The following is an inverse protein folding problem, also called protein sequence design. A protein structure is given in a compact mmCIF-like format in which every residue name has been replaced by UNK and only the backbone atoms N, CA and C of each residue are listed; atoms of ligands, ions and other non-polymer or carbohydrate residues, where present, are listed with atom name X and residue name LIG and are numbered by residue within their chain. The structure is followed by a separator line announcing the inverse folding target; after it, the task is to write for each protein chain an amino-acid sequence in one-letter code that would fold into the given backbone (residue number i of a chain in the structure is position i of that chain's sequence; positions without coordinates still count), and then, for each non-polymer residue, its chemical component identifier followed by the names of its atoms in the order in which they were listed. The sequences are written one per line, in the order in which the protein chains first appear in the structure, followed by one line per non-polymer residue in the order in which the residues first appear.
data_IF_156039660667
#
_entry.id   IF_156039660667
#
_cell.length_a   1.000
_cell.length_b   1.000
_cell.length_c   1.000
_cell.angle_alpha   90.00
_cell.angle_beta   90.00
_cell.angle_gamma   90.00
#
_symmetry.space_group_name_H-M   'P 1'
#
loop_
_entity.id
_entity.type
_entity.pdbx_description
1 polymer ?
#
# COMPACT_ATOMS: atom_id res chain seq x y z
N UNK A 1 21.60 -21.97 -13.07
CA UNK A 1 20.28 -21.71 -13.57
C UNK A 1 20.12 -20.65 -13.98
N UNK A 2 19.32 -19.96 -14.22
CA UNK A 2 19.04 -18.13 -14.44
C UNK A 2 18.44 -17.85 -13.25
N UNK A 3 18.89 -16.42 -12.48
CA UNK A 3 18.40 -16.16 -11.79
C UNK A 3 17.84 -14.81 -11.74
N UNK A 4 15.61 -14.87 -11.67
CA UNK A 4 15.87 -13.13 -11.48
C UNK A 4 15.34 -13.13 -10.26
N UNK A 5 16.00 -11.87 -9.69
CA UNK A 5 15.69 -11.30 -8.10
C UNK A 5 14.66 -9.96 -8.48
N UNK A 6 13.60 -10.00 -7.92
CA UNK A 6 12.71 -8.99 -7.69
C UNK A 6 12.77 -8.35 -6.71
N UNK A 7 12.82 -7.27 -6.69
CA UNK A 7 12.94 -6.05 -5.40
C UNK A 7 11.41 -5.37 -5.15
N UNK A 8 10.94 -6.07 -4.18
CA UNK A 8 9.20 -5.70 -3.91
C UNK A 8 8.31 -6.65 -4.34
N UNK A 9 7.65 -6.92 -2.93
CA UNK A 9 6.01 -7.52 -2.44
C UNK A 9 5.44 -7.02 -3.41
N UNK A 10 5.07 -6.47 -3.97
CA UNK A 10 3.72 -5.35 -4.34
C UNK A 10 3.39 -5.92 -5.50
N UNK A 11 1.96 -5.43 -6.12
CA UNK A 11 1.24 -5.89 -7.47
C UNK A 11 1.98 -5.95 -8.74
N UNK A 12 3.18 -4.87 -8.89
CA UNK A 12 3.80 -5.14 -10.15
C UNK A 12 5.20 -6.57 -9.75
N UNK A 13 5.49 -6.86 -8.71
CA UNK A 13 6.66 -8.07 -8.66
C UNK A 13 6.52 -8.91 -8.29
N UNK A 14 5.05 -9.15 -7.92
CA UNK A 14 3.85 -10.75 -8.28
C UNK A 14 3.40 -10.84 -9.16
N UNK A 15 3.12 -9.98 -9.98
CA UNK A 15 2.70 -10.12 -11.43
C UNK A 15 3.80 -10.60 -12.52
N UNK A 16 4.93 -9.71 -12.05
CA UNK A 16 6.30 -9.93 -13.30
C UNK A 16 6.33 -11.74 -12.45
N UNK A 17 6.54 -12.20 -11.60
CA UNK A 17 6.78 -13.37 -11.04
C UNK A 17 5.96 -14.57 -11.95
N UNK A 18 4.50 -13.96 -11.66
CA UNK A 18 3.38 -15.21 -12.53
C UNK A 18 3.39 -14.88 -13.81
N UNK A 19 3.98 -14.16 -14.59
CA UNK A 19 4.04 -13.18 -16.45
C UNK A 19 5.26 -14.54 -16.81
N UNK A 20 6.28 -14.69 -15.64
CA UNK A 20 7.61 -15.17 -16.29
C UNK A 20 7.16 -16.66 -15.90
N UNK A 21 6.47 -17.42 -15.00
CA UNK A 21 5.98 -18.74 -14.75
C UNK A 21 4.63 -19.28 -16.15
N UNK A 22 4.37 -18.30 -16.18
CA UNK A 22 3.32 -18.28 -17.34
C UNK A 22 3.82 -18.59 -19.13
N UNK A 23 5.22 -17.73 -18.81
CA UNK A 23 5.85 -17.64 -20.13
C UNK A 23 6.44 -18.81 -20.28
N UNK A 24 6.70 -19.58 -19.53
CA UNK A 24 7.60 -20.95 -19.28
C UNK A 24 9.24 -20.51 -18.50
N UNK A 25 9.57 -19.44 -17.79
CA UNK A 25 10.54 -19.62 -17.66
C UNK A 25 10.88 -20.87 -16.54
N UNK A 26 11.84 -21.29 -16.49
CA UNK A 26 12.16 -22.87 -15.54
C UNK A 26 13.02 -22.46 -14.56
N UNK A 27 13.79 -21.13 -14.64
CA UNK A 27 15.05 -20.50 -14.04
C UNK A 27 14.38 -20.40 -12.10
N UNK A 28 15.43 -19.81 -11.52
CA UNK A 28 14.98 -19.72 -10.12
C UNK A 28 14.43 -18.37 -9.81
N UNK A 29 13.10 -18.12 -9.41
CA UNK A 29 12.57 -16.52 -9.37
C UNK A 29 12.83 -16.51 -7.65
N UNK A 30 12.90 -15.30 -7.53
CA UNK A 30 13.21 -14.95 -5.83
C UNK A 30 12.61 -13.17 -5.80
N UNK A 31 11.44 -13.15 -5.06
CA UNK A 31 11.12 -12.20 -4.71
C UNK A 31 11.55 -11.48 -3.41
N UNK A 32 12.16 -10.57 -3.10
CA UNK A 32 12.21 -10.09 -1.35
C UNK A 32 11.33 -8.90 -1.44
N UNK A 33 10.63 -8.56 -0.23
CA UNK A 33 9.83 -7.25 0.38
C UNK A 33 9.77 -7.29 1.51
N UNK A 34 10.00 -5.64 1.61
CA UNK A 34 10.12 -5.29 3.51
C UNK A 34 8.27 -5.38 4.11
N UNK A 35 8.29 -5.84 3.53
CA UNK A 35 6.60 -5.87 4.34
C UNK A 35 6.66 -7.78 4.78
N UNK A 36 6.03 -8.08 5.75
CA UNK A 36 5.83 -9.27 6.37
C UNK A 36 4.58 -10.30 5.95
N UNK A 37 3.91 -9.10 5.06
CA UNK A 37 3.13 -10.03 4.50
C UNK A 37 3.19 -10.83 2.64
N UNK A 38 2.53 -11.62 2.79
CA UNK A 38 2.70 -12.12 1.08
C UNK A 38 2.49 -11.20 0.04
N UNK A 39 2.29 -10.98 -1.29
CA UNK A 39 1.60 -9.83 -2.03
C UNK A 39 0.33 -9.85 -1.83
N UNK A 40 -0.01 -8.76 -1.73
CA UNK A 40 -1.82 -8.78 -1.55
C UNK A 40 -2.15 -7.09 -2.82
N UNK A 41 -3.55 -7.58 -2.78
CA UNK A 41 -4.28 -6.30 -3.04
C UNK A 41 -4.73 -5.04 -2.27
N UNK A 42 -3.75 -3.71 -2.82
CA UNK A 42 -3.85 -2.61 -1.96
C UNK A 42 -5.24 -1.79 -1.63
N UNK A 43 -5.91 -1.54 -2.66
CA UNK A 43 -7.59 -1.03 -2.50
C UNK A 43 -8.18 -1.42 -1.79
N UNK A 44 -8.31 -2.91 -0.87
CA UNK A 44 -8.94 -2.70 0.29
C UNK A 44 -8.19 -2.12 1.78
N UNK A 45 -7.24 -1.96 1.68
CA UNK A 45 -6.74 -0.79 2.55
C UNK A 45 -7.66 0.34 2.99
N UNK A 46 -8.05 0.81 1.76
CA UNK A 46 -8.86 2.40 2.12
C UNK A 46 -10.30 1.95 2.46
N UNK A 47 -11.06 0.44 2.44
CA UNK A 47 -12.21 0.29 2.18
C UNK A 47 -12.58 -0.64 3.52
N UNK A 48 -12.97 -2.07 2.93
CA UNK A 48 -13.68 -3.21 3.66
C UNK A 48 -12.26 -3.76 4.90
N UNK A 49 -10.99 -3.32 4.44
CA UNK A 49 -9.67 -4.00 5.13
C UNK A 49 -9.93 -2.89 6.23
N UNK A 50 -10.39 -1.36 6.05
CA UNK A 50 -10.08 -0.45 6.92
C UNK A 50 -11.45 -0.63 8.24
N UNK A 51 -12.42 -1.06 7.53
CA UNK A 51 -13.52 -1.12 8.03
C UNK A 51 -13.84 -2.68 9.02
N UNK A 52 -12.44 -3.29 8.93
CA UNK A 52 -12.61 -5.00 9.92
C UNK A 52 -13.17 -5.96 8.64
N UNK A 53 -14.18 -5.83 7.74
CA UNK A 53 -14.96 -6.69 6.77
C UNK A 53 -14.07 -7.65 5.95
N UNK A 54 -12.90 -7.66 6.27
CA UNK A 54 -12.03 -8.36 5.30
C UNK A 54 -10.69 -9.16 6.63
N UNK A 55 -10.18 -10.17 5.98
CA UNK A 55 -9.54 -10.69 6.50
C UNK A 55 -8.16 -10.88 6.01
N UNK A 56 -6.80 -10.39 6.41
CA UNK A 56 -5.74 -10.01 5.91
C UNK A 56 -5.62 -11.69 4.54
N UNK A 57 -5.87 -12.17 5.49
CA UNK A 57 -5.63 -13.67 4.39
C UNK A 57 -6.45 -13.75 2.61
N UNK A 58 -7.54 -12.93 3.08
CA UNK A 58 -8.19 -12.87 1.72
C UNK A 58 -7.60 -11.41 0.75
N UNK A 59 -6.70 -10.92 1.37
CA UNK A 59 -6.42 -9.51 0.47
C UNK A 59 -4.87 -10.35 -0.26
N UNK A 60 -4.11 -11.18 -0.49
CA UNK A 60 -2.94 -12.22 -0.50
C UNK A 60 -3.46 -12.04 -2.17
N UNK A 61 -2.75 -12.15 -2.82
CA UNK A 61 -3.08 -12.90 -4.45
C UNK A 61 -3.14 -13.93 -4.54
N UNK A 62 -2.68 -14.49 -4.03
CA UNK A 62 -2.29 -16.09 -4.07
C UNK A 62 -2.11 -17.11 -2.78
N UNK A 63 -2.17 -18.48 -2.43
CA UNK A 63 -1.59 -18.51 -1.13
C UNK A 63 -0.30 -18.95 -1.41
N UNK A 64 0.69 -19.34 -0.44
CA UNK A 64 1.40 -19.86 0.20
C UNK A 64 1.82 -21.12 -0.52
N UNK A 65 0.92 -21.75 -0.89
CA UNK A 65 1.25 -23.28 -1.28
C UNK A 65 0.97 -22.84 -2.82
N UNK A 66 0.37 -22.18 -3.42
CA UNK A 66 1.07 -21.66 -4.73
C UNK A 66 2.18 -20.92 -5.51
N UNK A 67 2.54 -20.13 -4.06
CA UNK A 67 4.04 -19.85 -4.70
C UNK A 67 5.38 -20.66 -4.78
N UNK A 68 4.62 -22.02 -3.69
CA UNK A 68 5.82 -22.97 -3.81
C UNK A 68 5.45 -23.68 -4.74
N UNK A 69 4.36 -24.00 -5.13
CA UNK A 69 4.07 -24.95 -5.84
C UNK A 69 4.27 -24.62 -7.39
N UNK A 70 4.42 -22.88 -7.32
CA UNK A 70 5.04 -22.59 -8.87
C UNK A 70 6.70 -22.17 -9.38
N UNK A 71 6.94 -22.84 -7.56
CA UNK A 71 8.92 -22.44 -7.23
C UNK A 71 9.15 -21.06 -7.41
N UNK A 72 8.50 -19.86 -6.55
CA UNK A 72 8.36 -18.81 -6.69
C UNK A 72 8.94 -18.75 -5.40
N UNK A 73 10.34 -18.24 -4.89
CA UNK A 73 10.65 -17.98 -3.40
C UNK A 73 10.39 -16.32 -2.96
N UNK A 74 9.82 -16.27 -1.74
CA UNK A 74 9.77 -15.08 -1.26
C UNK A 74 10.17 -15.02 -0.16
N UNK A 75 11.05 -14.06 0.19
CA UNK A 75 11.62 -13.78 1.54
C UNK A 75 10.70 -12.49 1.77
N UNK A 76 9.71 -12.49 3.01
CA UNK A 76 9.44 -11.45 3.57
C UNK A 76 10.43 -10.82 4.51
N UNK A 77 9.71 -9.86 5.12
CA UNK A 77 10.76 -8.35 6.15
C UNK A 77 11.84 -8.47 5.84
N UNK A 78 12.20 -8.57 4.77
CA UNK A 78 13.54 -8.17 4.18
C UNK A 78 13.94 -7.34 3.19
N UNK A 79 14.52 -6.57 3.86
CA UNK A 79 15.51 -4.72 3.01
C UNK A 79 16.75 -4.96 2.27
N UNK A 80 16.36 -4.91 0.76
CA UNK A 80 17.56 -4.51 0.12
C UNK A 80 18.40 -3.11 0.52
N UNK A 81 19.77 -3.05 1.24
CA UNK A 81 19.75 -2.26 1.24
C UNK A 81 21.06 -1.20 0.17
N UNK A 82 21.37 -2.21 -0.52
CA UNK A 82 22.63 -1.85 -1.52
C UNK A 82 22.96 -2.96 -2.55
N UNK A 83 22.70 -2.95 -3.91
CA UNK A 83 22.81 -3.72 -5.38
C UNK A 83 24.07 -3.11 -5.63
N UNK A 84 24.99 -4.18 -5.60
CA UNK A 84 26.19 -4.28 -6.34
C UNK A 84 26.14 -4.89 -7.71
N UNK A 85 26.00 -3.76 -8.89
CA UNK A 85 26.00 -4.38 -10.58
C UNK A 85 27.03 -4.82 -10.87
N UNK A 86 28.46 -4.93 -10.48
CA UNK A 86 29.28 -5.38 -10.95
C UNK A 86 29.43 -7.18 -10.69
N UNK A 87 29.00 -6.97 -9.55
CA UNK A 87 29.11 -8.49 -9.26
C UNK A 87 27.87 -9.36 -9.15
N UNK A 88 26.87 -8.62 -9.65
CA UNK A 88 25.38 -9.11 -10.06
C UNK A 88 24.79 -9.55 -7.86
N UNK A 89 25.06 -8.30 -6.85
CA UNK A 89 24.40 -8.93 -5.82
C UNK A 89 23.66 -8.11 -4.89
N UNK A 90 22.60 -8.29 -4.40
CA UNK A 90 22.04 -7.49 -3.74
C UNK A 90 22.21 -7.79 -2.28
N UNK A 91 22.13 -6.91 -1.16
CA UNK A 91 23.14 -6.92 0.16
C UNK A 91 21.44 -6.06 0.65
N UNK A 92 21.77 -7.45 1.38
CA UNK A 92 20.62 -7.01 2.96
C UNK A 92 21.15 -6.63 4.37
N UNK A 93 20.72 -6.52 5.76
CA UNK A 93 21.68 -6.59 6.78
C UNK A 93 22.40 -8.07 6.57
N UNK A 94 21.82 -9.58 6.83
CA UNK A 94 22.00 -10.97 7.00
C UNK A 94 22.88 -11.54 5.74
N UNK A 95 22.04 -11.25 4.28
CA UNK A 95 22.74 -12.19 3.58
C UNK A 95 22.67 -11.21 2.29
N UNK A 96 22.75 -12.08 1.10
CA UNK A 96 23.38 -11.81 -0.38
C UNK A 96 22.74 -12.45 -1.39
N UNK A 97 21.93 -11.83 -2.40
CA UNK A 97 21.41 -12.54 -3.43
C UNK A 97 22.36 -12.15 -4.40
N UNK A 98 22.62 -13.44 -5.40
CA UNK A 98 22.54 -13.18 -6.55
C UNK A 98 22.08 -13.29 -7.67
N UNK A 99 21.90 -12.82 -8.86
CA UNK A 99 20.94 -12.36 -9.92
C UNK A 99 21.77 -12.47 -11.30
N UNK A 100 21.06 -12.78 -12.04
CA UNK A 100 21.50 -12.66 -13.80
C UNK A 100 20.46 -11.77 -14.23
N UNK A 101 19.16 -11.61 -13.82
CA UNK A 101 18.52 -10.33 -14.06
C UNK A 101 17.93 -10.35 -12.67
N UNK A 102 17.77 -8.27 -12.50
CA UNK A 102 17.01 -7.96 -11.67
C UNK A 102 15.93 -6.79 -12.00
N UNK A 103 15.08 -6.96 -11.00
CA UNK A 103 13.54 -6.13 -11.50
C UNK A 103 13.51 -5.18 -10.33
N UNK A 104 13.08 -3.62 -10.61
CA UNK A 104 12.90 -3.07 -9.26
C UNK A 104 11.18 -2.94 -9.63
N UNK A 105 11.15 -3.47 -8.35
CA UNK A 105 9.09 -3.30 -8.56
C UNK A 105 8.65 -2.89 -6.81
N UNK A 106 9.63 -2.10 -6.42
CA UNK A 106 9.85 -1.01 -5.06
C UNK A 106 8.98 -0.47 -4.33
N UNK A 107 7.58 0.08 -5.68
CA UNK A 107 6.76 0.62 -5.40
C UNK A 107 6.79 2.25 -5.18
N UNK A 108 6.54 2.90 -3.93
CA UNK A 108 6.38 4.31 -3.41
C UNK A 108 6.26 4.27 -2.33
N UNK A 109 6.82 5.72 -0.64
CA UNK A 109 6.45 5.45 0.01
C UNK A 109 5.52 6.54 0.24
N UNK A 110 4.87 6.61 1.65
CA UNK A 110 4.06 8.32 1.69
C UNK A 110 5.16 9.24 1.75
N UNK A 111 4.48 10.23 1.55
CA UNK A 111 5.36 11.91 1.38
C UNK A 111 5.09 12.19 2.91
N UNK A 112 6.12 12.34 3.56
CA UNK A 112 6.01 12.67 4.79
C UNK A 112 5.87 13.75 4.66
N UNK A 113 4.91 14.35 5.97
CA UNK A 113 4.02 16.18 6.38
C UNK A 113 5.27 16.83 6.84
N UNK A 114 6.56 17.97 6.13
CA UNK A 114 7.10 18.30 6.91
C UNK A 114 6.40 19.14 8.29
N UNK A 115 6.22 18.96 9.28
CA UNK A 115 5.01 19.75 10.56
C UNK A 115 5.98 19.55 11.75
N UNK A 116 5.71 20.29 12.55
CA UNK A 116 6.29 19.44 14.05
C UNK A 116 5.35 18.13 14.67
N UNK A 117 6.00 17.83 15.51
CA UNK A 117 5.47 16.60 16.03
C UNK A 117 5.11 15.47 15.01
N UNK A 118 5.51 15.34 13.68
CA UNK A 118 5.12 14.47 12.75
C UNK A 118 5.47 12.74 13.25
N UNK A 119 5.83 12.56 14.34
CA UNK A 119 6.04 11.31 15.10
C UNK A 119 4.99 11.11 16.48
N UNK A 120 4.03 11.97 15.93
CA UNK A 120 2.69 11.62 17.20
C UNK A 120 2.26 10.49 16.65
N UNK A 121 1.90 9.93 17.81
CA UNK A 121 1.13 8.50 18.18
C UNK A 121 -0.11 8.72 17.37
N UNK A 122 -0.84 9.73 17.34
CA UNK A 122 -1.98 10.02 16.21
C UNK A 122 -1.99 10.69 14.41
N UNK A 123 -0.84 10.52 14.50
CA UNK A 123 -0.55 10.71 12.87
C UNK A 123 -0.50 9.52 12.24
N UNK A 124 -1.03 9.09 11.32
CA UNK A 124 -1.10 7.80 10.63
C UNK A 124 -0.94 8.42 9.07
N UNK A 125 -0.15 7.15 8.47
CA UNK A 125 -0.03 7.50 6.65
C UNK A 125 -0.51 6.19 6.28
N UNK A 126 -1.15 5.81 5.33
CA UNK A 126 -2.08 5.00 4.46
C UNK A 126 -1.01 4.47 3.38
N UNK A 127 -0.36 3.46 3.72
CA UNK A 127 0.50 2.25 2.52
C UNK A 127 0.21 1.00 2.70
N UNK A 128 0.07 0.29 3.67
CA UNK A 128 0.04 -0.67 4.21
C UNK A 128 -0.66 -1.35 4.95
N UNK A 129 -0.72 -3.01 5.16
CA UNK A 129 -1.41 -3.24 6.36
C UNK A 129 -0.97 -2.88 7.42
N UNK A 130 0.03 -2.79 8.16
CA UNK A 130 0.85 -2.19 9.36
C UNK A 130 0.42 -1.26 9.52
N UNK A 131 -0.25 -0.34 8.67
CA UNK A 131 -0.53 1.48 8.81
C UNK A 131 -1.83 0.89 9.34
N UNK A 132 -2.78 0.38 8.47
CA UNK A 132 -4.10 -0.40 8.96
C UNK A 132 -4.36 -0.38 10.23
N UNK A 133 -3.62 -1.58 10.46
CA UNK A 133 -3.38 -2.49 11.83
C UNK A 133 -3.72 -1.36 13.23
N UNK A 134 -2.61 -0.57 12.64
CA UNK A 134 -1.69 0.50 13.83
C UNK A 134 -3.47 1.50 13.82
N UNK A 135 -4.17 1.95 13.02
CA UNK A 135 -4.95 2.94 12.77
C UNK A 135 -6.21 1.94 14.15
N UNK A 136 -6.24 0.85 13.53
CA UNK A 136 -7.81 0.08 14.05
C UNK A 136 -7.76 0.28 15.71
N UNK A 137 -6.02 0.35 15.75
CA UNK A 137 -6.76 0.17 17.39
C UNK A 137 -6.77 1.79 18.25
N UNK A 138 -7.19 2.77 17.17
CA UNK A 138 -7.46 4.20 17.38
C UNK A 138 -8.96 4.75 17.25
N UNK A 139 -9.16 3.21 16.18
CA UNK A 139 -10.64 3.91 15.23
C UNK A 139 -11.85 3.59 16.62
N UNK A 140 -12.89 4.10 17.20
CA UNK A 140 -13.50 4.33 18.35
C UNK A 140 -14.74 5.47 17.62
N UNK A 141 -16.19 4.67 17.67
CA UNK A 141 -17.29 5.65 17.65
C UNK A 141 -17.17 7.00 17.69
N UNK A 142 -17.50 8.24 17.46
CA UNK A 142 -17.93 9.68 18.00
C UNK A 142 -16.74 9.96 17.71
N UNK A 143 -15.53 9.61 17.87
CA UNK A 143 -13.81 10.29 17.96
C UNK A 143 -14.03 10.80 16.60
N UNK A 144 -13.01 12.12 16.75
CA UNK A 144 -12.78 13.10 15.80
C UNK A 144 -11.58 12.51 14.94
N UNK A 145 -11.70 12.67 13.19
CA UNK A 145 -10.27 12.52 12.76
C UNK A 145 -10.26 13.60 11.29
N UNK A 146 -8.91 14.18 11.45
CA UNK A 146 -8.81 14.94 10.08
C UNK A 146 -7.78 13.88 9.10
N UNK A 147 -8.64 14.18 7.95
CA UNK A 147 -7.42 13.65 6.90
C UNK A 147 -7.08 14.31 6.19
N UNK A 148 -6.10 14.60 5.54
CA UNK A 148 -5.06 15.71 4.98
C UNK A 148 -4.62 15.12 3.66
N UNK A 149 -5.23 15.97 2.68
CA UNK A 149 -5.25 15.47 1.23
C UNK A 149 -7.00 14.51 0.95
N UNK A 150 -7.37 15.81 0.17
CA UNK A 150 -8.85 15.81 -0.84
C UNK A 150 -8.88 15.07 -1.91
N UNK A 151 -7.73 13.92 -2.19
CA UNK A 151 -7.74 12.83 -3.40
C UNK A 151 -8.64 11.36 -3.05
N UNK A 152 -8.56 10.85 -3.76
CA UNK A 152 -9.25 9.21 -3.60
C UNK A 152 -9.17 8.80 -2.88
N UNK A 153 -7.61 8.36 -2.32
CA UNK A 153 -7.92 7.55 -1.16
C UNK A 153 -8.13 8.07 0.55
N UNK A 154 -7.90 9.30 0.09
CA UNK A 154 -8.99 10.20 1.35
C UNK A 154 -10.07 10.37 1.52
N UNK A 155 -10.76 10.60 0.37
CA UNK A 155 -12.18 9.95 0.21
C UNK A 155 -12.74 8.78 0.51
N UNK A 156 -11.93 8.28 -0.14
CA UNK A 156 -12.38 6.46 0.21
C UNK A 156 -12.47 6.33 1.70
N UNK A 157 -11.23 7.00 2.57
CA UNK A 157 -10.94 6.67 3.97
C UNK A 157 -12.28 7.25 4.81
N UNK A 158 -12.55 8.69 4.38
CA UNK A 158 -13.55 9.77 4.72
C UNK A 158 -14.56 8.78 4.84
N UNK A 159 -15.50 7.72 3.47
CA UNK A 159 -16.42 7.28 3.58
C UNK A 159 -16.45 6.20 4.74
N UNK A 160 -15.24 5.36 4.90
CA UNK A 160 -15.19 4.19 5.69
C UNK A 160 -15.23 4.21 7.12
N UNK A 161 -14.77 5.98 7.59
CA UNK A 161 -14.63 6.53 8.64
C UNK A 161 -16.44 6.63 9.27
N UNK A 162 -16.72 7.59 8.76
CA UNK A 162 -18.24 8.07 8.75
C UNK A 162 -19.09 6.66 8.64
N UNK A 163 -18.70 5.97 7.71
CA UNK A 163 -19.59 4.30 8.08
C UNK A 163 -19.32 3.54 9.49
N UNK A 164 -18.21 3.85 9.94
CA UNK A 164 -17.48 3.51 11.30
C UNK A 164 -18.16 4.68 12.82
N UNK A 165 -19.00 5.57 12.06
CA UNK A 165 -19.42 6.30 13.35
C UNK A 165 -18.30 7.33 13.54
N UNK A 166 -17.31 7.76 13.02
CA UNK A 166 -16.50 8.81 13.06
C UNK A 166 -16.99 10.02 12.37
N UNK A 167 -16.40 11.51 13.21
CA UNK A 167 -16.79 12.66 12.80
C UNK A 167 -15.74 13.07 12.10
N UNK A 168 -15.75 12.99 10.75
CA UNK A 168 -14.53 13.40 9.57
C UNK A 168 -14.48 14.55 8.98
N UNK A 169 -13.38 14.99 9.30
CA UNK A 169 -12.76 16.68 8.20
C UNK A 169 -11.91 16.27 7.80
N UNK A 170 -11.93 16.59 6.19
CA UNK A 170 -10.92 16.42 5.45
C UNK A 170 -10.54 18.28 5.15
N UNK A 171 -8.84 18.21 5.21
CA UNK A 171 -8.36 19.11 4.57
C UNK A 171 -7.59 18.78 3.26
N UNK A 172 -7.78 19.71 2.31
CA UNK A 172 -7.17 19.96 0.90
C UNK A 172 -6.43 21.21 0.80
N UNK A 173 -4.97 21.32 -0.05
CA UNK A 173 -4.04 22.67 -0.08
C UNK A 173 -4.41 23.05 -1.68
N UNK A 174 -5.42 22.47 -2.01
CA UNK A 174 -5.74 22.78 -3.65
C UNK A 174 -7.45 23.67 -3.34
N UNK A 175 -7.64 24.16 -4.14
CA UNK A 175 -8.58 25.08 -4.17
C UNK A 175 -10.14 24.21 -3.88
N UNK A 176 -9.76 23.00 -4.19
CA UNK A 176 -11.30 21.85 -4.35
C UNK A 176 -10.87 20.08 -4.18
N UNK A 177 -11.41 19.76 -3.92
CA UNK A 177 -10.90 17.94 -3.93
C UNK A 177 -11.24 17.56 -5.14
N UNK A 178 -10.08 16.41 -5.21
CA UNK A 178 -9.95 15.40 -6.52
C UNK A 178 -9.14 16.60 -7.71
N UNK A 179 -8.77 18.01 -7.66
CA UNK A 179 -8.32 18.92 -8.15
C UNK A 179 -7.60 18.57 -9.36
N UNK A 180 -6.36 17.86 -9.01
CA UNK A 180 -5.21 16.96 -9.79
C UNK A 180 -6.20 16.11 -11.41
N UNK A 181 -7.16 15.55 -10.27
CA UNK A 181 -7.54 14.02 -11.50
C UNK A 181 -9.11 14.12 -12.07
N UNK A 182 -9.68 15.43 -11.64
CA UNK A 182 -10.87 15.37 -12.06
C UNK A 182 -11.47 16.89 -12.95
N UNK A 183 -12.44 17.20 -13.53
CA UNK A 183 -12.84 18.36 -13.52
C UNK A 183 -13.17 19.23 -12.25
N UNK A 184 -14.27 20.29 -12.30
CA UNK A 184 -14.46 21.10 -11.53
C UNK A 184 -16.09 20.61 -11.11
N UNK A 185 -16.90 20.07 -11.72
CA UNK A 185 -18.38 19.80 -12.18
C UNK A 185 -18.79 18.25 -11.33
N UNK A 186 -17.09 17.35 -11.35
CA UNK A 186 -17.26 15.93 -10.61
C UNK A 186 -16.46 16.47 -9.15
N UNK A 187 -15.14 17.27 -9.28
CA UNK A 187 -15.11 17.85 -7.81
C UNK A 187 -16.35 18.30 -6.92
N UNK A 188 -17.38 19.11 -7.60
CA UNK A 188 -18.52 19.53 -6.61
C UNK A 188 -19.01 18.28 -6.52
N UNK A 189 -19.32 17.47 -7.36
CA UNK A 189 -20.31 16.56 -7.16
C UNK A 189 -19.81 15.79 -5.89
N UNK A 190 -18.73 15.14 -6.23
CA UNK A 190 -18.03 14.13 -4.90
C UNK A 190 -18.07 15.49 -3.47
N UNK A 191 -17.78 16.53 -3.61
CA UNK A 191 -17.92 17.39 -2.07
C UNK A 191 -19.03 17.64 -1.44
N UNK A 192 -20.43 18.13 -2.52
CA UNK A 192 -21.79 17.47 -2.43
C UNK A 192 -21.88 16.59 -1.48
N UNK A 193 -21.98 15.10 -2.38
CA UNK A 193 -21.86 13.86 -2.42
C UNK A 193 -21.10 13.30 -0.87
N UNK A 194 -19.97 13.61 -0.34
CA UNK A 194 -18.98 13.34 1.09
C UNK A 194 -20.10 14.62 1.98
N UNK A 195 -19.71 15.83 1.79
CA UNK A 195 -20.75 16.92 2.53
C UNK A 195 -22.35 16.28 3.15
N UNK A 196 -23.12 15.50 2.33
CA UNK A 196 -24.50 15.13 2.79
C UNK A 196 -24.50 14.04 3.48
N UNK A 197 -22.82 13.72 3.62
CA UNK A 197 -22.76 12.64 4.16
C UNK A 197 -22.25 12.49 5.90
N UNK A 198 -21.72 14.02 5.70
CA UNK A 198 -21.75 14.49 6.90
C UNK A 198 -20.17 14.59 7.38
N UNK A 199 -19.14 14.73 5.98
CA UNK A 199 -17.75 14.83 5.87
C UNK A 199 -17.87 16.45 5.73
N UNK A 200 -17.21 17.00 6.64
CA UNK A 200 -16.82 18.72 6.64
C UNK A 200 -15.15 18.50 5.98
N UNK A 201 -15.31 19.06 4.78
CA UNK A 201 -14.54 19.22 3.80
C UNK A 201 -13.96 20.80 4.12
N UNK A 202 -12.65 20.76 3.80
CA UNK A 202 -11.96 22.36 3.75
C UNK A 202 -10.91 22.60 3.11
N UNK A 203 -10.73 23.35 1.89
CA UNK A 203 -9.81 23.71 0.72
C UNK A 203 -8.88 25.03 1.42
#
# INVERSE_FOLDING_TARGET
MTKVLIVGGGHAGANTAFALRKDGFDGEIIIISDEGYLPYHRPPLSKDFLKQNLAIEKMSFKSADFYEEQKISINLDTQINSIDLTSNHAITEDASFNFDYLVFATGASPRLLPMENADSKNLFYLRQITDVLSMHQQITPHKEIVLIGGGYIGLEVASAMIELGLKVTILEAEERILQRVTSPEVSQFYNDFHSKKGVRIIC
#
